data_IF_874588088658
#
_entry.id   IF_874588088658
#
_cell.length_a   1.000
_cell.length_b   1.000
_cell.length_c   1.000
_cell.angle_alpha   90.00
_cell.angle_beta   90.00
_cell.angle_gamma   90.00
#
_symmetry.space_group_name_H-M   'P 1'
#
loop_
_entity.id
_entity.type
_entity.pdbx_description
1 polymer ?
#
# COMPACT_ATOMS: atom_id res chain seq x y z
N UNK A 1 3.32 11.31 21.74
CA UNK A 1 3.10 9.68 21.71
C UNK A 1 1.79 9.58 21.95
N UNK A 2 0.81 8.98 21.15
CA UNK A 2 -0.11 8.81 22.10
C UNK A 2 -0.31 7.88 23.34
N UNK A 3 -0.87 8.57 24.15
CA UNK A 3 -0.60 7.75 25.80
C UNK A 3 -2.45 7.44 26.26
N UNK A 4 -3.06 7.11 25.40
CA UNK A 4 -4.21 7.04 25.74
C UNK A 4 -4.59 5.45 26.51
N UNK A 5 -5.21 5.23 27.34
CA UNK A 5 -5.48 3.86 27.51
C UNK A 5 -6.48 3.00 26.84
N UNK A 6 -5.93 2.69 25.81
CA UNK A 6 -7.49 2.23 24.63
C UNK A 6 -6.54 1.36 23.50
N UNK A 7 -7.50 0.03 23.23
CA UNK A 7 -7.09 -0.95 22.18
C UNK A 7 -6.82 -0.15 20.66
N UNK A 8 -5.80 -0.66 20.42
CA UNK A 8 -5.01 -0.55 19.25
C UNK A 8 -6.59 -0.45 18.38
N UNK A 9 -7.07 -1.29 17.73
CA UNK A 9 -8.04 -1.76 16.74
C UNK A 9 -9.41 -0.05 17.18
N UNK A 10 -9.43 0.24 18.12
CA UNK A 10 -10.33 1.49 18.53
C UNK A 10 -9.69 2.64 18.33
N UNK A 11 -8.22 2.76 18.75
CA UNK A 11 -7.92 4.14 18.18
C UNK A 11 -7.94 3.96 16.51
N UNK A 12 -7.69 3.07 15.43
CA UNK A 12 -8.40 3.13 14.00
C UNK A 12 -9.28 3.29 13.75
N UNK A 13 -10.08 2.63 14.80
CA UNK A 13 -11.44 3.31 14.73
C UNK A 13 -11.95 4.64 14.44
N UNK A 14 -11.44 5.03 15.33
CA UNK A 14 -11.81 6.53 15.98
C UNK A 14 -11.05 7.58 14.91
N UNK A 15 -9.74 7.13 14.08
CA UNK A 15 -9.32 7.84 13.37
C UNK A 15 -9.76 7.89 12.01
N UNK A 16 -10.48 6.74 11.45
CA UNK A 16 -11.53 6.46 10.41
C UNK A 16 -12.36 6.99 10.40
N UNK A 17 -13.48 7.05 11.98
CA UNK A 17 -14.48 8.57 12.51
C UNK A 17 -14.03 9.71 12.03
N UNK A 18 -12.82 10.29 12.15
CA UNK A 18 -11.96 11.60 12.09
C UNK A 18 -12.51 12.09 10.75
N UNK A 19 -11.45 11.32 10.29
CA UNK A 19 -11.62 11.05 8.42
C UNK A 19 -12.94 11.82 7.82
N UNK A 20 -13.94 10.42 8.32
CA UNK A 20 -15.52 10.89 7.79
C UNK A 20 -15.80 11.95 7.96
N UNK A 21 -15.60 12.18 8.99
CA UNK A 21 -16.42 13.92 9.75
C UNK A 21 -16.02 15.11 9.22
N UNK A 22 -14.43 15.03 9.43
CA UNK A 22 -13.93 15.90 9.67
C UNK A 22 -13.20 16.48 8.14
N UNK A 23 -13.01 15.69 7.39
CA UNK A 23 -12.38 15.98 5.90
C UNK A 23 -13.57 14.92 4.77
N UNK A 24 -14.53 14.98 5.09
CA UNK A 24 -15.11 14.47 4.50
C UNK A 24 -15.01 13.28 3.36
N UNK A 25 -14.37 12.56 3.98
CA UNK A 25 -14.16 11.21 3.23
C UNK A 25 -14.86 9.99 3.46
N UNK A 26 -15.41 9.32 2.51
CA UNK A 26 -16.32 8.91 2.75
C UNK A 26 -15.63 7.15 2.62
N UNK A 27 -15.91 5.90 3.38
CA UNK A 27 -14.84 4.47 2.70
C UNK A 27 -15.35 4.06 1.74
N UNK A 28 -14.23 4.33 0.59
CA UNK A 28 -14.71 3.36 -0.58
C UNK A 28 -15.04 1.46 -0.57
N UNK A 29 -15.57 1.00 -1.25
CA UNK A 29 -16.13 -0.17 -1.40
C UNK A 29 -14.92 -0.74 -1.98
N UNK A 30 -14.49 -1.93 -1.38
CA UNK A 30 -13.06 -2.69 -1.71
C UNK A 30 -13.18 -3.85 -2.92
N UNK A 31 -13.06 -3.47 -3.42
CA UNK A 31 -13.20 -4.51 -5.05
C UNK A 31 -13.30 -5.97 -4.62
N UNK A 32 -13.67 -6.73 -5.17
CA UNK A 32 -13.91 -8.39 -4.57
C UNK A 32 -12.47 -8.67 -5.23
N UNK A 33 -11.19 -8.32 -6.26
CA UNK A 33 -10.27 -9.29 -6.91
C UNK A 33 -8.95 -8.63 -5.61
N UNK A 34 -9.44 -7.33 -4.44
CA UNK A 34 -8.86 -6.87 -3.86
C UNK A 34 -8.21 -7.77 -2.59
N UNK A 35 -9.42 -9.23 -2.43
CA UNK A 35 -9.57 -10.19 -1.28
C UNK A 35 -9.07 -10.93 -1.87
N UNK A 36 -8.20 -11.58 -3.22
CA UNK A 36 -7.71 -12.66 -3.66
C UNK A 36 -6.49 -12.84 -3.40
N UNK A 37 -5.95 -13.52 -3.19
CA UNK A 37 -4.33 -13.91 -2.75
C UNK A 37 -3.59 -13.13 -4.20
N UNK A 38 -2.40 -12.43 -3.88
CA UNK A 38 -2.07 -11.60 -4.92
C UNK A 38 -0.36 -12.13 -5.12
N UNK A 39 0.36 -11.97 -6.00
CA UNK A 39 1.90 -12.17 -5.98
C UNK A 39 2.51 -10.98 -5.61
N UNK A 40 3.39 -10.68 -4.76
CA UNK A 40 3.69 -9.25 -4.78
C UNK A 40 6.15 -9.34 -5.52
N UNK A 41 6.31 -8.17 -6.19
CA UNK A 41 7.62 -8.49 -6.93
C UNK A 41 8.82 -8.25 -5.79
N UNK A 42 8.30 -7.23 -4.68
CA UNK A 42 9.33 -6.96 -3.55
C UNK A 42 9.99 -8.09 -3.47
N UNK A 43 9.26 -9.36 -2.74
CA UNK A 43 10.14 -10.74 -2.14
C UNK A 43 10.89 -11.55 -3.26
N UNK A 44 10.77 -11.28 -4.61
CA UNK A 44 11.76 -12.38 -5.49
C UNK A 44 13.01 -10.96 -5.81
N UNK A 45 12.35 -9.96 -6.78
CA UNK A 45 12.92 -8.92 -7.32
C UNK A 45 13.55 -7.36 -6.87
N UNK A 46 13.14 -7.37 -5.64
CA UNK A 46 13.53 -5.78 -4.96
C UNK A 46 12.69 -4.76 -6.07
N UNK A 47 14.14 -4.08 -6.41
CA UNK A 47 14.26 -2.66 -7.15
C UNK A 47 14.19 -3.60 -8.98
N UNK A 48 15.18 -4.56 -9.07
CA UNK A 48 15.47 -5.03 -9.76
C UNK A 48 14.05 -5.99 -11.04
N UNK A 49 13.48 -4.79 -11.50
CA UNK A 49 11.97 -5.58 -11.69
C UNK A 49 12.03 -5.56 -13.60
N UNK A 50 11.81 -6.83 -14.35
CA UNK A 50 11.46 -6.80 -15.80
C UNK A 50 10.12 -6.85 -16.33
N UNK A 51 9.38 -6.68 -17.34
CA UNK A 51 8.09 -6.78 -17.66
C UNK A 51 8.34 -8.45 -18.00
N UNK A 52 8.84 -8.77 -18.73
CA UNK A 52 9.14 -10.18 -19.07
C UNK A 52 8.89 -11.31 -18.12
N UNK A 53 9.51 -10.78 -16.97
CA UNK A 53 9.53 -11.65 -15.52
C UNK A 53 8.74 -11.30 -14.62
N UNK A 54 8.24 -10.24 -14.61
CA UNK A 54 6.82 -10.22 -13.84
C UNK A 54 5.91 -10.99 -15.06
N UNK A 55 5.73 -11.32 -16.04
CA UNK A 55 4.78 -11.76 -16.92
C UNK A 55 4.92 -13.32 -16.61
N UNK A 56 5.61 -13.92 -16.86
CA UNK A 56 6.45 -15.57 -16.55
C UNK A 56 5.72 -15.39 -15.30
N UNK A 57 6.03 -14.74 -13.85
CA UNK A 57 5.74 -14.94 -12.41
C UNK A 57 3.74 -14.86 -12.24
N UNK A 58 3.41 -13.58 -13.35
CA UNK A 58 1.88 -13.96 -13.01
C UNK A 58 1.63 -15.56 -13.72
N UNK A 59 2.17 -15.82 -14.47
CA UNK A 59 1.23 -17.04 -15.16
C UNK A 59 1.52 -18.02 -14.26
N UNK A 60 3.26 -17.83 -13.21
CA UNK A 60 3.24 -19.20 -12.11
C UNK A 60 2.22 -18.99 -10.61
N UNK A 61 2.35 -17.78 -10.58
CA UNK A 61 1.21 -17.03 -9.20
C UNK A 61 -0.11 -17.90 -9.72
N UNK A 62 -0.50 -17.82 -11.15
CA UNK A 62 -2.27 -17.90 -11.85
C UNK A 62 -2.51 -19.32 -11.19
N UNK A 63 -1.24 -20.40 -11.12
CA UNK A 63 -1.54 -22.03 -10.90
C UNK A 63 -1.53 -21.51 -9.65
N UNK A 64 -1.38 -21.05 -9.02
CA UNK A 64 -0.90 -21.01 -7.46
C UNK A 64 -2.09 -20.29 -6.83
N UNK A 65 -3.18 -19.98 -7.62
CA UNK A 65 -4.55 -19.38 -7.14
C UNK A 65 -4.19 -17.46 -7.18
N UNK A 66 -3.45 -16.90 -7.20
CA UNK A 66 -3.49 -15.72 -7.50
C UNK A 66 -4.27 -14.92 -8.03
N UNK A 67 -5.01 -14.19 -7.73
CA UNK A 67 -5.80 -13.20 -8.61
C UNK A 67 -5.05 -11.81 -9.15
N UNK A 68 -4.18 -11.37 -8.92
CA UNK A 68 -3.72 -10.19 -8.95
C UNK A 68 -1.82 -9.90 -9.04
N UNK A 69 -1.64 -9.01 -9.44
CA UNK A 69 -0.04 -8.87 -9.19
C UNK A 69 0.55 -7.26 -8.28
N UNK A 70 0.45 -7.00 -7.30
CA UNK A 70 1.25 -5.86 -7.06
C UNK A 70 2.38 -5.90 -7.25
N UNK A 71 3.04 -4.77 -8.23
CA UNK A 71 4.61 -3.96 -9.21
C UNK A 71 4.56 -3.14 -7.41
N UNK A 72 5.73 -3.76 -7.37
CA UNK A 72 6.32 -2.62 -6.25
C UNK A 72 7.43 -2.20 -6.65
N UNK A 73 8.25 -0.98 -6.17
CA UNK A 73 9.17 -0.10 -6.00
C UNK A 73 10.30 -0.75 -6.85
N UNK A 74 10.67 -0.28 -8.29
CA UNK A 74 11.75 -1.04 -9.38
C UNK A 74 11.49 -0.80 -10.46
N UNK A 75 9.72 -0.63 -10.84
CA UNK A 75 9.22 -0.61 -12.23
C UNK A 75 9.38 0.94 -12.60
N UNK A 76 9.16 1.98 -11.91
CA UNK A 76 9.40 3.88 -12.05
C UNK A 76 10.92 3.88 -12.09
N UNK A 77 12.08 2.99 -11.42
CA UNK A 77 13.55 3.58 -11.76
C UNK A 77 14.11 3.43 -13.52
N UNK A 78 14.32 4.01 -13.99
CA UNK A 78 15.56 3.46 -15.16
C UNK A 78 16.85 4.28 -14.44
N UNK A 79 17.17 3.50 -12.99
CA UNK A 79 18.19 3.70 -12.72
C UNK A 79 19.43 3.13 -12.26
N UNK A 80 20.52 3.12 -12.81
CA UNK A 80 21.54 2.57 -12.99
C UNK A 80 22.12 2.51 -11.53
N UNK A 81 22.80 1.57 -10.97
CA UNK A 81 23.11 1.43 -9.33
C UNK A 81 24.43 2.76 -8.92
N UNK A 82 23.51 3.83 -7.96
CA UNK A 82 23.84 5.19 -7.42
C UNK A 82 22.54 5.80 -7.00
N UNK A 83 21.66 6.21 -8.13
CA UNK A 83 20.28 7.10 -7.26
C UNK A 83 19.10 6.65 -6.54
N UNK A 84 19.37 7.25 -5.69
CA UNK A 84 18.26 7.58 -4.46
C UNK A 84 17.11 8.38 -4.82
N UNK A 85 15.84 7.56 -5.38
CA UNK A 85 15.16 8.81 -5.48
C UNK A 85 14.36 9.03 -3.88
N UNK A 86 14.48 10.78 -3.92
CA UNK A 86 13.66 11.35 -2.66
C UNK A 86 12.40 11.25 -3.20
N UNK A 87 11.72 10.61 -2.28
CA UNK A 87 10.24 10.27 -2.37
C UNK A 87 9.93 11.35 -1.57
N UNK A 88 9.08 12.74 -2.36
CA UNK A 88 8.41 14.05 -1.48
C UNK A 88 7.27 13.95 -0.60
N UNK A 89 7.40 13.69 0.29
CA UNK A 89 6.37 13.79 1.56
C UNK A 89 5.50 14.58 1.98
N UNK A 90 3.93 14.66 0.90
CA UNK A 90 3.20 15.94 1.70
C UNK A 90 2.87 16.39 2.69
N UNK A 91 2.23 17.40 2.55
CA UNK A 91 2.24 18.74 3.91
C UNK A 91 1.63 17.99 4.81
N UNK A 92 2.08 18.62 5.85
CA UNK A 92 1.42 18.28 7.67
C UNK A 92 -0.41 18.49 7.86
N UNK A 93 -0.85 17.40 8.19
CA UNK A 93 -1.88 16.71 8.52
C UNK A 93 -2.57 17.97 9.51
N UNK A 94 -3.66 18.16 9.19
CA UNK A 94 -4.57 19.04 10.00
C UNK A 94 -4.61 18.52 11.74
N UNK A 95 -4.93 19.19 13.26
CA UNK A 95 -5.20 18.94 14.16
C UNK A 95 -6.23 17.89 14.62
N UNK A 96 -5.95 16.67 14.88
CA UNK A 96 -7.10 15.52 15.44
C UNK A 96 -8.08 16.17 16.26
N UNK A 97 -8.92 15.41 16.13
CA UNK A 97 -10.42 15.39 16.87
C UNK A 97 -10.19 15.69 18.53
N UNK A 98 -10.67 16.60 19.04
CA UNK A 98 -10.62 16.62 20.95
C UNK A 98 -11.82 16.08 21.18
N UNK A 99 -11.27 15.26 22.59
CA UNK A 99 -12.52 14.60 23.36
C UNK A 99 -13.76 15.55 23.72
#
# INVERSE_FOLDING_TARGET
MDTRDMDYTESLRCVQEWWQQEAGYSPVAVPAAAKLPMYSTWYSFHQQVSPEEIEQQCRLAKELGCGGVIVDDGWQTRTSPGDMPTAAIGRPAAPKCRT
#
